data_IF_215097979945
#
_entry.id   IF_215097979945
#
_cell.length_a   1.000
_cell.length_b   1.000
_cell.length_c   1.000
_cell.angle_alpha   90.00
_cell.angle_beta   90.00
_cell.angle_gamma   90.00
#
_symmetry.space_group_name_H-M   'P 1'
#
loop_
_entity.id
_entity.type
_entity.pdbx_description
1 polymer ?
#
# COMPACT_ATOMS: atom_id res chain seq x y z
N UNK A 1 -20.66 45.44 48.23
CA UNK A 1 -20.55 45.56 46.99
C UNK A 1 -19.41 44.42 46.62
N UNK A 2 -20.27 43.45 45.91
CA UNK A 2 -19.78 41.97 45.61
C UNK A 2 -18.92 41.91 44.41
N UNK A 3 -17.88 42.06 44.09
CA UNK A 3 -17.69 42.39 42.71
C UNK A 3 -17.97 41.05 41.92
N UNK A 4 -18.47 41.98 40.63
CA UNK A 4 -18.51 40.18 39.47
C UNK A 4 -17.13 40.15 38.70
N UNK A 5 -16.72 38.78 39.15
CA UNK A 5 -16.17 38.11 37.99
C UNK A 5 -16.39 37.82 36.68
N UNK A 6 -16.44 38.21 35.30
CA UNK A 6 -16.81 37.94 34.05
C UNK A 6 -15.81 36.38 33.75
N UNK A 7 -16.97 35.34 34.01
CA UNK A 7 -16.57 34.01 33.41
C UNK A 7 -16.73 34.12 31.45
N UNK A 8 -16.23 34.62 30.75
CA UNK A 8 -16.28 34.66 29.70
C UNK A 8 -15.50 34.31 28.49
N UNK A 9 -14.07 34.24 28.40
CA UNK A 9 -13.30 33.84 27.52
C UNK A 9 -13.12 32.35 27.43
N UNK A 10 -12.85 32.01 28.59
CA UNK A 10 -12.20 30.63 28.63
C UNK A 10 -12.75 29.34 27.72
N UNK A 11 -14.38 29.53 28.19
CA UNK A 11 -15.12 28.21 27.94
C UNK A 11 -15.60 28.73 26.82
N UNK A 12 -15.56 29.56 25.66
CA UNK A 12 -16.13 29.32 24.50
C UNK A 12 -14.82 28.57 23.49
N UNK A 13 -13.90 29.07 23.87
CA UNK A 13 -12.18 28.73 23.09
C UNK A 13 -12.32 27.57 23.22
N UNK A 14 -12.50 26.55 24.74
CA UNK A 14 -12.46 25.55 25.55
C UNK A 14 -13.43 24.57 24.37
N UNK A 15 -14.68 25.16 24.02
CA UNK A 15 -15.53 24.02 23.44
C UNK A 15 -15.07 24.08 21.68
N UNK A 16 -14.19 25.55 21.40
CA UNK A 16 -14.24 25.27 20.15
C UNK A 16 -12.86 24.17 19.48
N UNK A 17 -11.69 24.36 20.63
CA UNK A 17 -10.83 23.49 20.59
C UNK A 17 -11.41 22.04 20.54
N UNK A 18 -12.13 21.87 21.71
CA UNK A 18 -12.60 20.31 21.65
C UNK A 18 -13.61 19.99 20.47
N UNK A 19 -14.06 20.95 19.83
CA UNK A 19 -15.06 20.64 18.72
C UNK A 19 -13.85 20.11 17.63
N UNK A 20 -12.91 21.09 17.42
CA UNK A 20 -11.71 20.76 16.38
C UNK A 20 -11.14 19.42 16.57
N UNK A 21 -10.65 18.93 18.07
CA UNK A 21 -10.56 17.98 17.90
C UNK A 21 -11.43 16.95 17.62
N UNK A 22 -12.71 16.34 17.86
CA UNK A 22 -13.89 15.82 17.64
C UNK A 22 -13.90 15.54 15.90
N UNK A 23 -13.80 16.54 15.35
CA UNK A 23 -13.84 16.62 13.47
C UNK A 23 -12.16 15.95 13.32
N UNK A 24 -11.52 16.54 13.90
CA UNK A 24 -10.38 15.62 13.41
C UNK A 24 -10.11 14.42 13.17
N UNK A 25 -10.69 13.59 14.72
CA UNK A 25 -11.05 12.18 15.21
C UNK A 25 -11.51 11.69 14.15
N UNK A 26 -12.86 12.13 13.79
CA UNK A 26 -13.60 12.00 12.84
C UNK A 26 -13.06 11.38 11.65
N UNK A 27 -12.14 12.47 11.05
CA UNK A 27 -11.72 12.42 9.97
C UNK A 27 -10.49 11.45 10.01
N UNK A 28 -9.87 10.92 11.01
CA UNK A 28 -8.53 10.22 10.76
C UNK A 28 -8.97 8.89 10.80
N UNK A 29 -10.35 8.55 11.82
CA UNK A 29 -11.22 7.46 11.95
C UNK A 29 -11.86 6.88 10.86
N UNK A 30 -12.54 7.71 9.90
CA UNK A 30 -12.66 7.31 8.04
C UNK A 30 -11.66 6.24 7.52
N UNK A 31 -10.24 7.12 7.45
CA UNK A 31 -9.19 6.76 6.56
C UNK A 31 -8.52 5.43 7.96
N UNK A 32 -8.77 5.21 9.33
CA UNK A 32 -8.35 4.45 9.70
C UNK A 32 -9.11 2.61 9.20
N UNK A 33 -10.34 3.41 9.68
CA UNK A 33 -11.51 1.88 9.18
C UNK A 33 -11.46 1.91 7.31
N UNK A 34 -10.83 2.65 6.78
CA UNK A 34 -10.55 2.31 5.12
C UNK A 34 -9.61 1.52 4.83
N UNK A 35 -8.90 1.34 6.00
CA UNK A 35 -7.10 0.75 6.22
C UNK A 35 -7.74 -0.62 6.62
N UNK A 36 -8.50 -0.88 7.26
CA UNK A 36 -9.00 -2.64 8.36
C UNK A 36 -10.02 -2.97 7.41
N UNK A 37 -10.69 -2.54 6.13
CA UNK A 37 -11.58 -2.84 5.14
C UNK A 37 -10.61 -3.68 4.05
N UNK A 38 -9.12 -3.07 3.87
CA UNK A 38 -8.91 -3.34 2.81
C UNK A 38 -7.62 -4.21 3.58
N UNK A 39 -7.43 -3.93 4.79
CA UNK A 39 -6.50 -5.03 4.93
C UNK A 39 -6.94 -6.18 5.23
N UNK A 40 -8.61 -6.64 5.81
CA UNK A 40 -9.43 -7.64 5.45
C UNK A 40 -9.63 -8.26 4.40
N UNK A 41 -9.86 -7.59 3.24
CA UNK A 41 -9.70 -8.40 1.88
C UNK A 41 -8.69 -9.13 1.75
N UNK A 42 -7.31 -8.32 1.76
CA UNK A 42 -6.07 -8.27 1.61
C UNK A 42 -5.45 -9.79 2.14
N UNK A 43 -6.19 -10.45 3.72
CA UNK A 43 -5.84 -11.00 4.63
C UNK A 43 -6.94 -12.31 3.94
N UNK A 44 -7.63 -12.14 3.76
CA UNK A 44 -8.76 -13.20 3.46
C UNK A 44 -8.16 -13.74 1.60
N UNK A 45 -7.71 -12.68 0.68
CA UNK A 45 -7.07 -13.48 -0.67
C UNK A 45 -5.27 -13.97 0.13
N UNK A 46 -5.09 -13.83 1.01
CA UNK A 46 -3.86 -14.58 1.23
C UNK A 46 -4.08 -15.95 2.05
N UNK A 47 -4.91 -15.81 2.78
CA UNK A 47 -5.68 -17.22 3.41
C UNK A 47 -5.98 -18.16 2.77
N UNK A 48 -6.76 -17.60 1.34
CA UNK A 48 -7.50 -18.59 0.19
C UNK A 48 -6.37 -19.32 -0.53
N UNK A 49 -4.75 -18.22 -0.97
CA UNK A 49 -3.86 -19.13 -1.17
C UNK A 49 -3.27 -19.93 -0.62
N UNK A 50 -2.95 -20.00 0.46
CA UNK A 50 -2.48 -20.67 1.66
C UNK A 50 -3.48 -22.24 1.56
N UNK A 51 -4.57 -22.16 1.07
CA UNK A 51 -5.69 -23.35 0.86
C UNK A 51 -5.52 -24.24 -0.53
N UNK A 52 -5.61 -23.22 -1.53
CA UNK A 52 -5.94 -23.71 -2.74
C UNK A 52 -4.87 -23.61 -3.74
N UNK A 53 -3.44 -23.22 -3.51
CA UNK A 53 -2.34 -23.14 -3.90
C UNK A 53 -1.32 -23.39 -3.42
N UNK A 54 0.13 -23.81 -4.34
CA UNK A 54 0.93 -24.29 -3.75
C UNK A 54 1.88 -22.74 -3.45
N UNK A 55 1.28 -21.68 -3.36
CA UNK A 55 1.91 -20.46 -3.51
C UNK A 55 1.49 -19.40 -3.00
N UNK A 56 2.10 -19.11 -2.08
CA UNK A 56 1.55 -18.03 -1.53
C UNK A 56 1.57 -16.37 -1.79
N UNK A 57 1.28 -15.64 -2.79
CA UNK A 57 2.37 -14.53 -3.38
C UNK A 57 2.08 -13.50 -2.70
N UNK A 58 1.64 -12.99 -1.43
CA UNK A 58 1.93 -12.30 -0.41
C UNK A 58 2.71 -12.92 0.91
N UNK A 59 4.21 -11.69 1.18
CA UNK A 59 4.78 -12.14 1.99
C UNK A 59 4.84 -11.24 3.28
N UNK A 60 4.84 -9.77 3.04
CA UNK A 60 4.44 -9.20 4.11
C UNK A 60 3.27 -7.84 3.78
N UNK A 61 2.72 -7.76 4.87
CA UNK A 61 1.87 -6.49 4.50
C UNK A 61 1.62 -5.20 5.68
N UNK A 62 1.93 -4.18 5.41
CA UNK A 62 2.14 -2.92 6.05
C UNK A 62 1.40 -2.25 5.96
N UNK A 63 0.90 -1.15 7.03
CA UNK A 63 -0.43 -0.19 6.74
C UNK A 63 0.69 1.33 7.63
N UNK A 64 -0.03 1.95 7.09
CA UNK A 64 -0.20 3.59 7.91
C UNK A 64 -0.99 4.43 7.62
N UNK A 65 -1.27 5.20 8.28
CA UNK A 65 -2.27 6.64 7.97
C UNK A 65 -1.19 7.75 8.36
N UNK A 66 -0.99 8.66 7.39
CA UNK A 66 -0.38 9.87 7.32
C UNK A 66 -0.32 10.91 8.65
N UNK A 67 0.57 11.68 8.97
CA UNK A 67 0.25 12.48 10.40
C UNK A 67 -0.17 13.80 9.70
N UNK A 68 -0.66 14.37 10.59
CA UNK A 68 -1.61 15.51 10.21
C UNK A 68 -0.84 16.56 9.57
N UNK A 69 0.60 16.57 9.92
CA UNK A 69 1.50 17.44 9.64
C UNK A 69 1.76 16.75 8.25
N UNK A 70 2.52 15.57 8.15
CA UNK A 70 2.51 15.74 6.47
C UNK A 70 1.43 15.84 5.73
N UNK A 71 0.08 16.00 6.09
CA UNK A 71 -0.83 16.25 5.10
C UNK A 71 -0.97 17.54 4.85
N UNK A 72 -0.91 18.63 5.61
CA UNK A 72 -0.90 20.29 6.31
C UNK A 72 0.77 20.72 4.87
N UNK A 73 1.62 19.69 5.36
CA UNK A 73 2.86 20.16 4.05
C UNK A 73 2.41 19.85 2.73
N UNK A 74 1.56 18.71 2.31
CA UNK A 74 1.23 18.19 1.65
C UNK A 74 -0.09 19.53 0.83
N UNK A 75 -0.91 19.90 1.63
CA UNK A 75 -1.86 20.91 0.96
C UNK A 75 -1.57 22.15 0.58
N UNK A 76 0.01 22.60 1.50
CA UNK A 76 0.72 23.66 0.98
C UNK A 76 1.52 23.56 -0.50
N UNK A 77 1.78 22.27 -0.67
CA UNK A 77 2.75 22.05 -1.47
C UNK A 77 2.02 21.68 -3.32
N UNK A 78 0.64 21.29 -2.50
CA UNK A 78 -0.21 21.34 -3.69
C UNK A 78 -1.45 22.80 -4.11
N UNK A 79 -1.23 23.80 -3.58
CA UNK A 79 -1.59 25.13 -3.30
C UNK A 79 -3.14 24.91 -3.08
N UNK A 80 -3.41 23.85 -1.90
CA UNK A 80 -5.03 23.61 -2.07
C UNK A 80 -5.44 24.14 -0.30
N UNK A 81 -6.26 24.49 -0.12
CA UNK A 81 -7.29 24.47 1.33
C UNK A 81 -6.86 23.46 2.26
N UNK A 82 -6.36 23.68 3.05
CA UNK A 82 -6.43 22.64 4.37
C UNK A 82 -7.81 22.55 5.11
N UNK A 83 -8.61 22.30 4.20
CA UNK A 83 -10.38 22.00 5.33
C UNK A 83 -10.41 20.63 5.02
N UNK A 84 -11.06 20.05 5.42
CA UNK A 84 -11.47 18.15 5.34
C UNK A 84 -11.60 17.63 3.90
N UNK A 85 -12.42 18.78 3.34
CA UNK A 85 -13.23 18.23 2.13
C UNK A 85 -12.07 18.46 1.33
N UNK A 86 -11.94 18.91 0.93
CA UNK A 86 -10.75 19.78 -0.03
C UNK A 86 -9.08 18.70 -0.17
N UNK A 87 -8.96 18.58 1.59
CA UNK A 87 -7.95 17.15 1.47
C UNK A 87 -8.73 15.54 1.16
N UNK A 88 -9.78 15.40 1.59
CA UNK A 88 -10.24 14.52 0.66
C UNK A 88 -9.99 13.64 -0.73
N UNK A 89 -10.31 14.76 -1.41
CA UNK A 89 -10.55 15.34 -2.58
C UNK A 89 -8.77 14.90 -3.21
N UNK A 90 -8.18 15.60 -2.50
CA UNK A 90 -6.90 16.20 -3.15
C UNK A 90 -5.61 15.37 -3.19
N UNK A 91 -5.56 14.79 -1.63
CA UNK A 91 -4.79 14.04 -1.13
C UNK A 91 -5.25 12.49 -0.81
N UNK A 92 -5.20 11.73 -1.95
CA UNK A 92 -5.55 10.51 -1.89
C UNK A 92 -4.74 8.95 -1.17
N UNK A 93 -3.37 9.72 -0.82
CA UNK A 93 -2.58 8.58 0.48
C UNK A 93 -2.37 9.01 1.55
N UNK A 94 -3.37 9.33 2.49
CA UNK A 94 -3.43 9.68 3.58
C UNK A 94 -3.92 8.47 4.17
N UNK A 95 -4.69 7.19 4.02
CA UNK A 95 -4.74 5.95 4.33
C UNK A 95 -3.57 4.92 2.86
N UNK A 96 -2.81 4.19 3.37
CA UNK A 96 -1.48 3.98 2.77
C UNK A 96 -1.59 2.31 3.44
N UNK A 97 -1.29 1.20 2.49
CA UNK A 97 -0.88 -0.06 2.56
C UNK A 97 -0.14 -0.30 1.72
N UNK A 98 1.10 -1.41 2.35
CA UNK A 98 2.03 -1.89 1.54
C UNK A 98 2.00 -3.34 1.82
N UNK A 99 2.07 -4.44 -0.01
CA UNK A 99 2.20 -5.04 0.36
C UNK A 99 3.34 -6.07 -0.87
N UNK A 100 4.15 -6.53 0.10
CA UNK A 100 5.27 -7.13 -0.16
C UNK A 100 5.48 -8.23 -0.84
N UNK A 101 5.39 -8.85 -1.88
CA UNK A 101 5.28 -9.98 -2.63
C UNK A 101 6.66 -10.87 -3.03
N UNK A 102 6.61 -12.25 -3.53
CA UNK A 102 7.95 -12.89 -3.53
C UNK A 102 8.29 -12.54 -5.02
N UNK A 103 8.11 -12.29 -6.13
CA UNK A 103 7.93 -11.98 -7.35
C UNK A 103 6.89 -10.34 -7.98
N UNK A 104 7.42 -10.32 -9.02
CA UNK A 104 7.20 -9.02 -9.85
C UNK A 104 5.74 -9.43 -10.05
N UNK A 105 5.17 -10.60 -10.84
CA UNK A 105 4.10 -11.32 -11.51
C UNK A 105 3.27 -11.00 -10.41
N UNK A 106 3.85 -11.98 -9.31
CA UNK A 106 3.07 -11.50 -8.02
C UNK A 106 2.55 -10.46 -7.30
N UNK A 107 2.98 -9.25 -7.39
CA UNK A 107 2.59 -8.21 -7.20
C UNK A 107 1.62 -7.35 -8.50
N UNK A 108 1.47 -7.93 -9.71
CA UNK A 108 0.57 -7.73 -10.27
C UNK A 108 -0.64 -8.70 -10.47
N UNK A 109 -0.48 -9.98 -10.34
CA UNK A 109 -1.60 -10.67 -9.88
C UNK A 109 -2.46 -9.99 -8.77
N UNK A 110 -1.94 -10.23 -7.77
CA UNK A 110 -2.75 -9.13 -6.33
C UNK A 110 -3.18 -7.90 -6.15
N UNK A 111 -2.85 -7.03 -7.74
CA UNK A 111 -3.32 -5.76 -7.83
C UNK A 111 -4.45 -6.07 -8.44
N UNK A 112 -4.40 -6.88 -9.51
CA UNK A 112 -5.54 -6.71 -10.52
C UNK A 112 -6.64 -7.90 -9.74
N UNK A 113 -6.53 -8.79 -8.69
CA UNK A 113 -7.38 -9.27 -7.70
C UNK A 113 -7.99 -8.81 -6.66
N UNK A 114 -7.24 -7.18 -6.48
CA UNK A 114 -8.07 -6.73 -5.36
C UNK A 114 -8.74 -5.22 -6.64
N UNK A 115 -8.37 -5.28 -7.43
CA UNK A 115 -9.33 -4.23 -8.53
C UNK A 115 -10.10 -4.59 -9.10
N UNK A 116 -10.61 -6.20 -9.18
CA UNK A 116 -11.60 -7.05 -9.60
C UNK A 116 -12.99 -7.36 -8.36
N UNK A 117 -12.63 -6.78 -7.42
CA UNK A 117 -13.80 -6.92 -6.03
C UNK A 117 -14.36 -5.84 -6.46
N UNK A 118 -16.02 -5.91 -6.72
CA UNK A 118 -17.13 -5.36 -6.62
C UNK A 118 -17.24 -3.60 -5.68
N UNK A 119 -16.33 -3.97 -4.83
CA UNK A 119 -16.90 -2.86 -3.98
C UNK A 119 -15.39 -2.16 -3.60
N UNK A 120 -14.24 -2.33 -4.80
CA UNK A 120 -12.87 -1.93 -4.88
C UNK A 120 -13.13 -0.71 -6.09
N UNK A 121 -13.32 0.60 -5.92
CA UNK A 121 -13.20 1.67 -7.11
C UNK A 121 -11.74 1.79 -7.32
N UNK A 122 -11.57 1.40 -8.09
CA UNK A 122 -9.99 1.91 -8.79
C UNK A 122 -9.53 3.13 -9.39
N UNK A 123 -9.35 4.08 -8.50
CA UNK A 123 -9.13 5.49 -9.08
C UNK A 123 -7.92 5.85 -10.04
N UNK A 124 -7.10 5.42 -9.57
CA UNK A 124 -5.56 5.56 -10.39
C UNK A 124 -4.70 4.30 -10.53
N UNK A 125 -3.71 3.72 -11.49
CA UNK A 125 -3.02 3.01 -11.16
C UNK A 125 -1.84 3.44 -11.67
N UNK A 126 -0.54 3.45 -10.92
CA UNK A 126 0.77 4.05 -11.66
C UNK A 126 1.74 2.86 -11.42
N UNK A 127 2.15 2.26 -12.56
CA UNK A 127 3.06 1.18 -12.60
C UNK A 127 4.80 1.80 -12.71
N UNK A 128 5.39 2.00 -11.65
CA UNK A 128 6.77 2.09 -11.63
C UNK A 128 7.41 1.26 -11.55
N UNK A 129 7.31 -0.14 -11.88
CA UNK A 129 7.97 -1.16 -12.53
C UNK A 129 8.06 -1.49 -13.08
N UNK A 130 7.02 -1.91 -14.79
CA UNK A 130 7.60 -1.19 -15.83
C UNK A 130 7.92 0.17 -16.25
N UNK A 131 7.99 1.35 -15.74
CA UNK A 131 8.18 2.48 -16.22
C UNK A 131 8.67 3.59 -14.57
N UNK A 132 10.00 2.86 -14.82
CA UNK A 132 10.79 3.52 -13.10
C UNK A 132 10.82 4.58 -13.29
N UNK A 133 11.23 5.41 -12.30
CA UNK A 133 11.49 7.03 -11.78
C UNK A 133 13.07 7.21 -12.36
N UNK A 134 13.16 8.53 -12.31
CA UNK A 134 14.51 8.50 -12.73
C UNK A 134 15.61 7.97 -11.58
N UNK A 135 15.39 7.95 -10.40
CA UNK A 135 15.98 7.96 -9.29
C UNK A 135 15.92 5.95 -9.14
N UNK A 136 15.57 4.86 -10.06
CA UNK A 136 15.53 3.75 -9.83
C UNK A 136 14.29 3.45 -9.10
N UNK A 137 13.19 4.36 -8.97
CA UNK A 137 12.01 3.72 -8.16
C UNK A 137 11.49 2.68 -8.30
N UNK A 138 11.13 1.76 -7.64
CA UNK A 138 10.24 0.76 -8.13
C UNK A 138 8.96 0.42 -7.89
N UNK A 139 7.57 0.41 -8.02
CA UNK A 139 6.84 0.24 -6.84
C UNK A 139 5.54 -0.20 -7.95
N UNK A 140 4.56 -0.94 -8.24
CA UNK A 140 3.11 -0.91 -8.62
C UNK A 140 1.64 0.23 -7.55
N UNK A 141 1.62 1.22 -7.59
CA UNK A 141 1.05 2.09 -7.32
C UNK A 141 -0.35 1.81 -7.51
N UNK A 142 -1.71 1.41 -6.67
CA UNK A 142 -2.95 1.45 -6.76
C UNK A 142 -3.80 2.32 -5.89
N UNK A 143 -4.45 3.43 -6.36
CA UNK A 143 -5.12 4.14 -5.59
C UNK A 143 -6.63 3.89 -5.91
N UNK A 144 -7.28 3.15 -4.40
CA UNK A 144 -8.74 2.77 -4.46
C UNK A 144 -9.39 3.76 -3.59
N UNK A 145 -11.37 3.53 -3.97
CA UNK A 145 -12.02 4.11 -2.79
C UNK A 145 -12.45 2.64 -1.95
N UNK A 146 -12.98 2.83 -1.07
CA UNK A 146 -13.06 1.54 -0.36
C UNK A 146 -14.81 1.88 0.20
N UNK A 147 -15.47 1.46 0.28
CA UNK A 147 -16.93 2.13 1.04
C UNK A 147 -16.60 1.52 3.01
N UNK A 148 -17.18 2.81 3.67
CA UNK A 148 -16.70 2.27 5.04
C UNK A 148 -17.88 2.66 5.65
N UNK A 149 -18.65 1.96 6.51
CA UNK A 149 -20.16 1.85 6.60
C UNK A 149 -19.84 1.89 8.20
N UNK A 150 -20.15 3.77 8.44
CA UNK A 150 -20.71 4.05 9.65
C UNK A 150 -22.05 3.87 10.05
N UNK A 151 -22.26 4.45 11.54
CA UNK A 151 -23.39 4.04 12.08
C UNK A 151 -24.77 5.07 11.24
N UNK A 152 -23.86 5.84 10.63
CA UNK A 152 -24.95 6.79 10.13
C UNK A 152 -25.18 7.50 8.29
N UNK A 153 -24.13 6.98 7.93
CA UNK A 153 -23.68 6.94 6.32
C UNK A 153 -22.25 6.18 6.35
N UNK A 154 -22.76 6.44 4.89
CA UNK A 154 -21.19 5.44 4.09
C UNK A 154 -20.17 6.11 3.52
N UNK A 155 -18.89 6.07 3.83
CA UNK A 155 -18.07 6.81 3.87
C UNK A 155 -17.06 5.97 2.48
N UNK A 156 -16.91 7.20 1.43
CA UNK A 156 -15.46 6.28 -0.15
C UNK A 156 -14.00 6.80 0.71
N UNK A 157 -13.49 5.81 0.83
CA UNK A 157 -12.74 6.20 1.64
C UNK A 157 -11.42 6.10 0.84
N UNK A 158 -10.72 6.87 0.07
CA UNK A 158 -9.31 6.92 -0.65
C UNK A 158 -8.05 6.08 0.38
N UNK A 159 -7.46 4.79 -0.46
CA UNK A 159 -6.69 4.26 0.14
C UNK A 159 -5.38 3.95 -0.96
N UNK A 160 -4.45 4.28 -0.54
CA UNK A 160 -3.06 3.96 -1.56
C UNK A 160 -2.72 2.35 -1.13
N UNK A 161 -2.39 1.60 -2.25
CA UNK A 161 -1.68 0.28 -2.37
C UNK A 161 -0.72 0.32 -3.18
N UNK A 162 0.26 0.51 -2.01
CA UNK A 162 2.03 0.07 -2.84
C UNK A 162 2.37 -1.59 -2.63
N UNK A 163 2.12 -1.97 -3.67
CA UNK A 163 2.61 -3.18 -4.34
C UNK A 163 4.34 -3.28 -4.93
N UNK A 164 5.03 -4.19 -3.84
CA UNK A 164 6.41 -4.29 -4.46
C UNK A 164 6.71 -5.32 -4.31
N UNK A 165 8.07 -5.94 -4.80
CA UNK A 165 8.93 -7.26 -4.34
C UNK A 165 9.56 -6.67 -3.40
N UNK A 166 10.46 -8.21 -2.43
CA UNK A 166 11.35 -7.82 -1.18
C UNK A 166 12.26 -6.65 -1.99
N UNK A 167 13.14 -6.93 -2.95
CA UNK A 167 14.39 -6.16 -3.61
C UNK A 167 13.38 -4.38 -3.83
N UNK A 168 12.52 -4.31 -4.75
CA UNK A 168 12.32 -2.71 -4.47
C UNK A 168 11.21 -2.38 -2.91
N UNK A 169 10.77 -3.15 -2.08
CA UNK A 169 10.85 -2.57 -0.40
C UNK A 169 11.90 -2.46 0.03
N UNK A 170 13.23 -3.57 -0.28
CA UNK A 170 14.56 -2.50 0.68
C UNK A 170 14.95 -1.58 -0.03
N UNK A 171 15.01 -1.48 -1.12
CA UNK A 171 15.50 -0.40 -2.00
C UNK A 171 14.94 1.02 -1.50
N UNK A 172 13.88 1.19 -1.63
CA UNK A 172 12.63 1.88 -0.93
C UNK A 172 13.11 2.92 0.04
N UNK A 173 12.80 1.64 0.81
CA UNK A 173 13.14 1.62 2.55
C UNK A 173 14.73 2.84 2.22
N UNK A 174 15.71 2.27 2.07
CA UNK A 174 16.95 2.84 2.13
C UNK A 174 17.04 3.97 1.80
N UNK A 175 16.59 4.27 0.12
CA UNK A 175 16.35 5.76 -0.25
C UNK A 175 15.84 6.37 0.59
N UNK A 176 14.18 5.97 1.28
CA UNK A 176 13.58 7.15 1.81
C UNK A 176 14.50 7.94 3.18
N UNK A 177 15.26 6.77 3.92
CA UNK A 177 15.84 7.02 4.69
C UNK A 177 17.05 8.01 4.43
N UNK A 178 17.60 7.91 3.73
CA UNK A 178 18.90 8.23 3.07
C UNK A 178 18.56 9.90 2.63
N UNK A 179 17.43 9.87 1.98
CA UNK A 179 16.76 11.33 1.11
C UNK A 179 15.72 12.08 2.56
N UNK A 180 15.26 11.39 3.40
CA UNK A 180 15.76 12.17 4.83
C UNK A 180 16.46 13.06 5.54
N UNK A 181 17.85 12.35 5.41
CA UNK A 181 18.85 12.00 6.46
C UNK A 181 19.45 13.70 5.48
N UNK A 182 18.97 13.63 4.22
CA UNK A 182 19.96 14.91 3.40
C UNK A 182 18.97 15.74 2.65
N UNK A 183 17.66 15.97 3.44
CA UNK A 183 16.92 16.49 3.08
C UNK A 183 16.57 16.51 1.59
N UNK A 184 16.24 15.62 1.05
CA UNK A 184 16.03 15.42 -0.76
C UNK A 184 17.80 16.18 -1.19
N UNK A 185 18.44 16.18 -0.86
CA UNK A 185 19.90 16.36 -1.20
C UNK A 185 21.07 16.11 -1.28
N UNK A 186 20.95 14.65 -1.70
CA UNK A 186 21.85 13.63 -1.90
C UNK A 186 22.60 13.83 -2.82
N UNK A 187 24.19 13.62 -2.38
CA UNK A 187 25.30 13.36 -3.37
C UNK A 187 25.10 12.83 -4.42
N UNK A 188 25.54 13.16 -5.79
CA UNK A 188 25.51 12.54 -6.89
C UNK A 188 26.20 11.21 -6.92
N UNK A 189 27.22 11.53 -6.36
CA UNK A 189 27.77 9.63 -6.09
C UNK A 189 26.59 8.67 -5.77
N UNK A 190 26.48 8.80 -4.37
CA UNK A 190 25.39 7.98 -3.55
C UNK A 190 23.68 8.22 -4.78
N UNK A 191 23.57 8.49 -5.47
CA UNK A 191 22.36 8.73 -6.05
C UNK A 191 22.60 7.66 -7.19
N UNK A 192 24.11 7.86 -7.88
CA UNK A 192 24.15 6.99 -8.51
C UNK A 192 24.39 5.66 -8.28
N UNK A 193 24.98 5.36 -6.76
CA UNK A 193 24.94 3.96 -6.62
C UNK A 193 23.66 3.73 -6.03
N UNK A 194 22.75 4.42 -5.62
CA UNK A 194 21.46 4.13 -5.46
C UNK A 194 20.70 3.43 -6.55
N UNK A 195 20.90 4.08 -8.15
CA UNK A 195 20.26 4.41 -8.75
C UNK A 195 20.56 2.19 -9.28
N UNK A 196 22.19 2.25 -9.43
CA UNK A 196 22.55 0.80 -10.04
C UNK A 196 22.20 -0.41 -9.14
N UNK A 197 22.36 0.51 -7.61
CA UNK A 197 21.46 -0.91 -6.82
C UNK A 197 20.26 -1.01 -6.54
N UNK A 198 19.55 -0.23 -7.70
CA UNK A 198 17.72 -0.17 -8.06
C UNK A 198 18.24 -1.15 -9.54
N UNK A 199 19.04 -1.22 -10.18
CA UNK A 199 19.07 -1.84 -11.66
C UNK A 199 19.71 -3.32 -11.19
N UNK A 200 20.58 -3.46 -10.37
CA UNK A 200 20.89 -4.73 -10.09
C UNK A 200 19.27 -5.38 -8.86
N UNK A 201 18.70 -4.76 -8.28
CA UNK A 201 17.75 -5.46 -7.70
C UNK A 201 16.29 -5.58 -8.43
N UNK A 202 16.25 -5.54 -9.63
CA UNK A 202 15.18 -5.62 -10.50
C UNK A 202 16.41 -6.83 -11.60
N UNK A 203 17.28 -7.00 -11.72
CA UNK A 203 17.93 -7.90 -12.60
C UNK A 203 17.81 -9.08 -11.33
N UNK A 204 17.78 -9.17 -10.60
CA UNK A 204 17.95 -10.02 -9.74
C UNK A 204 15.97 -10.94 -9.42
N UNK A 205 14.84 -9.99 -9.42
CA UNK A 205 14.04 -9.88 -9.29
C UNK A 205 13.47 -10.75 -10.41
N UNK A 206 14.03 -10.44 -12.04
CA UNK A 206 13.58 -10.71 -13.25
C UNK A 206 14.18 -12.53 -13.25
N UNK A 207 15.73 -12.81 -12.71
CA UNK A 207 16.64 -13.72 -12.67
C UNK A 207 15.40 -15.01 -11.83
N UNK A 208 15.18 -14.76 -10.69
CA UNK A 208 14.53 -15.42 -9.58
C UNK A 208 13.56 -15.45 -10.22
N UNK A 209 12.04 -15.15 -10.73
CA UNK A 209 11.16 -14.95 -12.14
C UNK A 209 11.10 -15.92 -13.02
N UNK A 210 12.64 -16.10 -13.52
CA UNK A 210 12.56 -16.98 -14.83
C UNK A 210 13.10 -18.31 -14.06
N UNK A 211 13.30 -18.53 -12.91
CA UNK A 211 14.26 -19.72 -12.17
C UNK A 211 12.57 -20.14 -11.30
N UNK A 212 11.51 -19.42 -11.14
CA UNK A 212 9.88 -20.20 -10.74
C UNK A 212 9.43 -20.75 -11.76
N UNK A 213 9.49 -19.94 -13.17
CA UNK A 213 9.00 -20.72 -14.17
C UNK A 213 9.82 -22.10 -14.88
N UNK A 214 10.87 -21.97 -15.04
CA UNK A 214 11.59 -23.02 -14.86
C UNK A 214 11.39 -24.73 -14.12
N UNK A 215 11.03 -24.06 -12.57
CA UNK A 215 10.67 -25.17 -11.81
C UNK A 215 9.83 -25.76 -11.75
N UNK A 216 8.13 -24.93 -11.87
CA UNK A 216 7.27 -24.82 -12.38
C UNK A 216 6.91 -26.01 -13.25
N UNK A 217 7.72 -26.09 -14.66
CA UNK A 217 7.66 -26.50 -16.02
C UNK A 217 8.04 -27.57 -15.93
N UNK A 218 9.22 -28.02 -14.81
CA UNK A 218 9.58 -29.30 -15.10
C UNK A 218 8.68 -30.26 -13.64
N UNK A 219 8.55 -29.35 -13.10
CA UNK A 219 7.03 -29.89 -11.99
C UNK A 219 5.62 -30.53 -12.47
N UNK A 220 5.33 -29.93 -13.63
CA UNK A 220 4.37 -30.35 -14.74
C UNK A 220 5.03 -31.34 -15.53
N UNK A 221 6.18 -31.34 -16.22
CA UNK A 221 6.72 -32.57 -17.25
C UNK A 221 6.59 -33.87 -16.08
N UNK A 222 7.12 -33.90 -15.09
CA UNK A 222 7.08 -35.12 -14.08
C UNK A 222 6.13 -35.94 -13.72
N UNK A 223 4.84 -34.56 -13.69
CA UNK A 223 3.70 -35.55 -13.18
C UNK A 223 2.76 -36.16 -14.38
N UNK A 224 3.08 -36.14 -15.52
CA UNK A 224 2.90 -36.62 -17.32
C UNK A 224 3.41 -38.06 -17.15
N UNK A 225 4.20 -38.60 -16.47
CA UNK A 225 5.02 -39.87 -16.97
C UNK A 225 4.52 -41.02 -16.20
N UNK A 226 3.73 -41.52 -15.73
CA UNK A 226 3.73 -42.67 -15.27
C UNK A 226 2.42 -43.28 -15.96
N UNK A 227 2.28 -44.30 -16.60
CA UNK A 227 1.31 -45.00 -17.01
C UNK A 227 0.89 -46.01 -16.16
N UNK A 228 -0.56 -46.16 -15.44
CA UNK A 228 -0.95 -47.45 -14.81
C UNK A 228 -0.66 -48.97 -15.07
N UNK A 229 0.62 -49.28 -14.29
CA UNK A 229 0.89 -50.64 -14.76
C UNK A 229 -0.51 -51.58 -14.52
N UNK A 230 -0.60 -52.30 -15.62
CA UNK A 230 -1.53 -53.62 -15.50
C UNK A 230 -1.34 -54.62 -14.17
N UNK A 231 -2.08 -54.54 -13.49
CA UNK A 231 -1.74 -55.83 -12.87
C UNK A 231 -2.17 -57.27 -13.20
N UNK A 232 -1.83 -57.92 -14.26
CA UNK A 232 -2.41 -59.14 -14.23
C UNK A 232 -1.78 -60.50 -13.51
N UNK A 233 -2.46 -60.63 -12.15
CA UNK A 233 -2.66 -61.80 -11.88
C UNK A 233 -2.58 -63.07 -12.33
N UNK A 234 -2.24 -64.33 -12.43
CA UNK A 234 -2.59 -65.26 -12.70
C UNK A 234 -3.34 -66.28 -11.64
N UNK A 235 -4.02 -66.91 -12.28
CA UNK A 235 -5.18 -67.97 -10.99
C UNK A 235 -4.49 -68.97 -9.95
#
# INVERSE_FOLDING_TARGET
>A
MATHLEPGLGTGVITTVRDAQRELARFRMGYEFGIEEMLTKIRILRSEFRQTHDHNPIEHVTSRLKSIDSILEKTTRYGCAADPETIRERILDIAGIRITCSFVSDAYWVADMLASQPDVEVVRRKDYIAEPKANGYRSLHLIVRIPVFLSDRTEHVPVEVQIRTIAMDFWASVEHKLSYKYHGALPEDLRTELLDAAVTGAELDARMGRLRAEVRDLGAEGATGTPPGTDTRPA
#
